data_IF_953859198529
#
_entry.id   IF_953859198529
#
_cell.length_a   1.000
_cell.length_b   1.000
_cell.length_c   1.000
_cell.angle_alpha   90.00
_cell.angle_beta   90.00
_cell.angle_gamma   90.00
#
_symmetry.space_group_name_H-M   'P 1'
#
loop_
_entity.id
_entity.type
_entity.pdbx_description
1 polymer ?
#
# COMPACT_ATOMS: atom_id res chain seq x y z
N UNK A 1 -7.33 23.55 -34.19
CA UNK A 1 -5.81 22.97 -32.91
C UNK A 1 -6.78 21.64 -32.53
N UNK A 2 -6.12 20.52 -33.23
CA UNK A 2 -6.60 19.40 -33.24
C UNK A 2 -6.28 18.42 -32.22
N UNK A 3 -7.19 18.34 -31.52
CA UNK A 3 -7.69 17.54 -30.30
C UNK A 3 -6.86 15.88 -30.46
N UNK A 4 -5.63 15.93 -30.48
CA UNK A 4 -5.22 14.25 -30.74
C UNK A 4 -4.89 13.75 -29.13
N UNK A 5 -6.57 13.36 -28.79
CA UNK A 5 -6.93 12.10 -28.27
C UNK A 5 -5.80 10.72 -28.16
N UNK A 6 -4.92 10.10 -27.12
CA UNK A 6 -4.30 9.14 -27.81
C UNK A 6 -5.82 7.93 -27.49
N UNK A 7 -5.40 6.94 -28.48
CA UNK A 7 -6.59 6.40 -28.22
C UNK A 7 -6.50 5.42 -26.93
N UNK A 8 -7.67 5.04 -26.36
CA UNK A 8 -7.48 4.04 -25.23
C UNK A 8 -6.97 2.54 -25.09
N UNK A 9 -7.39 2.41 -26.23
CA UNK A 9 -6.31 0.88 -26.03
C UNK A 9 -4.53 1.34 -26.36
N UNK A 10 -4.20 2.19 -26.52
CA UNK A 10 -2.76 2.92 -26.67
C UNK A 10 -2.26 2.82 -25.42
N UNK A 11 -3.52 3.46 -24.93
CA UNK A 11 -3.21 3.67 -23.15
C UNK A 11 -2.92 2.73 -22.11
N UNK A 12 -3.80 1.56 -22.10
CA UNK A 12 -4.00 0.69 -22.10
C UNK A 12 -2.97 -0.58 -22.48
N UNK A 13 -2.21 -0.22 -23.29
CA UNK A 13 -1.28 -1.49 -23.60
C UNK A 13 0.24 -0.85 -23.15
N UNK A 14 -0.15 0.72 -23.12
CA UNK A 14 1.36 1.57 -22.63
C UNK A 14 1.49 0.56 -21.05
N UNK A 15 0.46 1.30 -20.45
CA UNK A 15 0.30 0.48 -18.65
C UNK A 15 0.71 -1.15 -18.37
N UNK A 16 0.24 -1.97 -19.63
CA UNK A 16 0.20 -2.93 -19.18
C UNK A 16 1.94 -3.43 -19.29
N UNK A 17 2.55 -2.74 -20.40
CA UNK A 17 3.78 -2.52 -20.99
C UNK A 17 4.53 -2.15 -19.61
N UNK A 18 4.46 -1.16 -19.26
CA UNK A 18 4.93 -0.58 -18.08
C UNK A 18 4.73 -1.73 -16.61
N UNK A 19 4.17 -2.47 -16.06
CA UNK A 19 3.55 -3.09 -15.28
C UNK A 19 4.93 -4.67 -15.80
N UNK A 20 4.18 -4.86 -16.61
CA UNK A 20 5.44 -6.24 -16.91
C UNK A 20 6.73 -5.52 -17.25
N UNK A 21 7.47 -4.59 -17.47
CA UNK A 21 8.75 -4.09 -17.22
C UNK A 21 9.46 -3.73 -15.95
N UNK A 22 8.32 -3.25 -15.31
CA UNK A 22 8.50 -3.26 -14.02
C UNK A 22 8.74 -4.57 -13.11
N UNK A 23 7.77 -5.69 -13.94
CA UNK A 23 8.18 -6.95 -12.62
C UNK A 23 9.33 -7.73 -13.37
N UNK A 24 9.97 -7.75 -14.51
CA UNK A 24 10.96 -8.09 -15.24
C UNK A 24 12.28 -7.29 -14.41
N UNK A 25 12.05 -6.03 -14.56
CA UNK A 25 13.05 -5.13 -13.64
C UNK A 25 13.67 -5.93 -11.82
N UNK A 26 12.06 -5.92 -11.49
CA UNK A 26 12.34 -6.80 -9.74
C UNK A 26 12.72 -7.83 -9.82
N UNK A 27 12.16 -8.97 -10.63
CA UNK A 27 12.99 -10.22 -11.47
C UNK A 27 14.33 -9.78 -11.76
N UNK A 28 14.80 -9.29 -12.38
CA UNK A 28 16.37 -9.15 -12.45
C UNK A 28 17.18 -8.77 -10.94
N UNK A 29 16.69 -7.87 -10.44
CA UNK A 29 17.03 -7.27 -9.30
C UNK A 29 17.27 -8.85 -8.30
N UNK A 30 16.08 -8.87 -7.91
CA UNK A 30 15.78 -9.98 -6.97
C UNK A 30 16.60 -11.90 -7.47
N UNK A 31 16.90 -12.42 -8.89
CA UNK A 31 17.65 -13.05 -9.31
C UNK A 31 19.27 -12.70 -9.14
N UNK A 32 19.46 -11.51 -8.95
CA UNK A 32 20.90 -10.68 -9.06
C UNK A 32 21.20 -11.13 -7.63
N UNK A 33 20.22 -10.69 -6.96
CA UNK A 33 20.89 -10.69 -5.13
C UNK A 33 20.63 -12.33 -4.55
N UNK A 34 19.68 -13.15 -5.26
CA UNK A 34 20.13 -14.23 -4.66
C UNK A 34 21.26 -15.12 -5.39
N UNK A 35 21.73 -14.94 -6.88
CA UNK A 35 23.21 -15.41 -6.88
C UNK A 35 24.63 -14.57 -6.09
N UNK A 36 24.36 -13.76 -5.96
CA UNK A 36 25.05 -13.03 -5.12
C UNK A 36 25.26 -13.40 -3.39
N UNK A 37 23.96 -13.79 -2.90
CA UNK A 37 24.11 -14.50 -1.94
C UNK A 37 24.81 -15.98 -1.69
N UNK A 38 24.03 -16.54 -2.83
CA UNK A 38 25.03 -17.69 -3.50
C UNK A 38 26.74 -17.87 -3.44
N UNK A 39 27.06 -16.71 -3.79
CA UNK A 39 28.33 -16.60 -4.01
C UNK A 39 28.90 -16.22 -2.60
N UNK A 40 28.23 -15.51 -1.79
CA UNK A 40 28.67 -14.89 -0.31
C UNK A 40 28.86 -16.37 0.91
N UNK A 41 27.57 -17.03 0.50
CA UNK A 41 27.81 -18.89 0.95
C UNK A 41 29.44 -19.24 0.89
N UNK A 42 29.79 -19.78 -0.68
CA UNK A 42 30.48 -20.63 -1.13
C UNK A 42 31.56 -19.78 -0.47
N UNK A 43 32.04 -18.48 -0.06
CA UNK A 43 32.93 -17.75 0.30
C UNK A 43 32.85 -17.83 1.68
N UNK A 44 31.96 -17.69 2.52
CA UNK A 44 31.89 -17.51 4.03
C UNK A 44 32.01 -18.86 4.93
N UNK A 45 31.31 -19.84 3.89
CA UNK A 45 30.44 -20.77 4.68
C UNK A 45 30.88 -22.10 4.36
N UNK A 46 30.68 -22.28 2.86
CA UNK A 46 31.88 -23.76 2.09
C UNK A 46 30.30 -24.33 2.46
N UNK A 47 30.56 -25.70 1.32
CA UNK A 47 29.65 -26.72 1.46
C UNK A 47 29.38 -27.27 2.45
N UNK A 48 28.73 -28.46 3.13
CA UNK A 48 27.83 -28.98 2.09
C UNK A 48 26.20 -28.25 2.41
N UNK A 49 25.89 -27.81 3.55
CA UNK A 49 24.24 -27.58 3.69
C UNK A 49 23.87 -25.95 2.99
N UNK A 50 22.53 -26.00 2.06
CA UNK A 50 22.48 -24.96 1.35
C UNK A 50 21.77 -23.47 2.28
N UNK A 51 22.65 -23.02 2.83
CA UNK A 51 22.33 -22.07 3.73
C UNK A 51 21.94 -20.78 3.31
N UNK A 52 22.12 -20.76 1.44
CA UNK A 52 22.12 -19.48 0.65
C UNK A 52 20.30 -19.63 0.52
N UNK A 53 19.73 -20.94 0.36
CA UNK A 53 18.17 -20.84 -0.49
C UNK A 53 17.67 -20.61 0.79
N UNK A 54 17.96 -21.72 1.90
CA UNK A 54 17.15 -20.87 3.16
C UNK A 54 17.34 -19.95 3.48
N UNK A 55 18.53 -19.18 3.73
CA UNK A 55 18.50 -17.63 3.83
C UNK A 55 17.53 -16.70 2.94
N UNK A 56 17.81 -16.87 1.40
CA UNK A 56 16.66 -15.78 0.61
C UNK A 56 15.22 -16.34 0.60
N UNK A 57 15.00 -17.43 0.82
CA UNK A 57 13.24 -17.94 1.14
C UNK A 57 12.72 -17.05 2.48
N UNK A 58 14.10 -17.43 3.76
CA UNK A 58 13.40 -16.96 4.70
C UNK A 58 12.96 -15.36 4.87
N UNK A 59 14.16 -15.11 4.12
CA UNK A 59 13.84 -13.44 4.27
C UNK A 59 13.14 -12.72 3.02
N UNK A 60 12.96 -13.46 1.98
CA UNK A 60 12.23 -13.04 1.39
C UNK A 60 10.35 -13.44 1.63
N UNK A 61 10.19 -14.48 2.11
CA UNK A 61 9.02 -14.96 3.09
C UNK A 61 8.53 -13.83 3.77
N UNK A 62 9.26 -13.30 4.68
CA UNK A 62 9.55 -12.02 5.61
C UNK A 62 9.03 -10.94 4.75
N UNK A 63 9.92 -10.51 3.92
CA UNK A 63 9.58 -9.25 3.14
C UNK A 63 8.61 -9.44 2.62
N UNK A 64 7.82 -10.46 2.03
CA UNK A 64 6.74 -10.42 0.88
C UNK A 64 5.84 -10.51 2.11
N UNK A 65 5.32 -11.11 3.41
CA UNK A 65 4.44 -11.14 4.01
C UNK A 65 4.82 -9.67 5.34
N UNK A 66 5.62 -9.20 5.13
CA UNK A 66 5.20 -7.68 5.65
C UNK A 66 5.16 -6.51 4.65
N UNK A 67 5.38 -6.65 3.45
CA UNK A 67 5.25 -5.65 2.19
C UNK A 67 3.62 -5.55 1.95
N UNK A 68 3.23 -7.16 2.47
CA UNK A 68 1.75 -7.26 1.83
C UNK A 68 0.91 -6.88 2.15
N UNK A 69 1.31 -6.69 3.61
CA UNK A 69 0.51 -6.45 5.27
C UNK A 69 0.21 -4.77 4.86
N UNK A 70 1.31 -4.44 4.62
CA UNK A 70 1.78 -2.94 5.20
C UNK A 70 1.14 -2.20 4.17
N UNK A 71 1.07 -2.32 2.41
CA UNK A 71 0.50 -2.00 1.50
C UNK A 71 -0.96 -2.88 1.26
N UNK A 72 -1.83 -3.56 1.86
CA UNK A 72 -3.04 -4.15 1.93
C UNK A 72 -4.10 -2.82 2.16
N UNK A 73 -4.97 -3.72 2.06
CA UNK A 73 -6.46 -2.51 1.87
C UNK A 73 -6.95 -2.23 3.41
N UNK A 74 -6.34 -1.87 4.84
CA UNK A 74 -6.16 -1.97 5.80
C UNK A 74 -4.97 -1.82 6.25
N UNK A 75 -3.63 -1.88 4.91
CA UNK A 75 -2.24 -0.86 5.28
C UNK A 75 -2.15 0.35 5.66
N UNK A 76 -0.97 0.86 6.14
CA UNK A 76 -0.96 2.22 6.19
C UNK A 76 -0.26 2.89 5.17
N UNK A 77 0.48 2.14 4.22
CA UNK A 77 0.94 2.31 3.05
C UNK A 77 0.20 2.38 2.00
N UNK A 78 -0.32 3.76 1.27
CA UNK A 78 -0.81 3.01 -0.47
C UNK A 78 0.17 3.04 -1.68
N UNK A 79 -0.08 1.68 -1.24
CA UNK A 79 0.57 1.03 -2.98
C UNK A 79 0.11 0.79 -3.94
N UNK A 80 -0.51 1.49 -5.18
CA UNK A 80 -0.73 1.14 -6.38
C UNK A 80 -0.32 -0.23 -6.70
N UNK A 81 -1.18 -0.35 -8.13
CA UNK A 81 -0.60 -2.17 -8.71
C UNK A 81 0.94 -2.47 -8.98
N UNK A 82 1.11 -1.22 -9.93
CA UNK A 82 2.64 -1.28 -10.19
C UNK A 82 3.61 -1.97 -9.25
N UNK A 83 3.63 -0.54 -8.04
CA UNK A 83 4.90 -1.03 -7.30
C UNK A 83 4.62 -2.18 -6.44
N UNK A 84 3.30 -2.33 -6.08
CA UNK A 84 2.84 -4.22 -5.66
C UNK A 84 3.86 -5.52 -6.72
N UNK A 85 3.54 -5.22 -7.93
CA UNK A 85 3.88 -5.78 -8.65
C UNK A 85 4.91 -5.89 -8.65
N UNK A 86 6.19 -4.57 -8.96
CA UNK A 86 7.05 -4.73 -8.51
C UNK A 86 8.06 -5.54 -7.48
N UNK A 87 7.54 -5.20 -6.33
CA UNK A 87 8.07 -5.70 -5.04
C UNK A 87 7.78 -7.40 -5.04
N UNK A 88 6.41 -7.83 -4.86
CA UNK A 88 6.12 -9.19 -4.64
C UNK A 88 6.20 -10.02 -5.78
N UNK A 89 5.70 -9.77 -7.00
CA UNK A 89 5.87 -11.03 -7.87
C UNK A 89 7.59 -10.62 -8.81
N UNK A 90 8.07 -9.39 -8.83
CA UNK A 90 9.08 -9.34 -9.22
C UNK A 90 10.47 -9.57 -8.74
N UNK A 91 10.62 -8.48 -7.42
CA UNK A 91 11.82 -8.67 -6.38
C UNK A 91 11.68 -10.13 -5.21
N UNK A 92 10.77 -10.27 -5.07
CA UNK A 92 10.60 -11.43 -4.35
C UNK A 92 10.47 -12.73 -5.35
N UNK A 93 9.49 -12.93 -5.86
CA UNK A 93 9.57 -14.22 -6.95
C UNK A 93 11.02 -14.06 -7.98
N UNK A 94 11.82 -13.40 -8.32
CA UNK A 94 13.22 -13.82 -8.64
C UNK A 94 14.29 -13.89 -7.53
N UNK A 95 13.96 -13.67 -6.32
CA UNK A 95 14.81 -13.75 -5.02
C UNK A 95 14.62 -14.64 -4.48
N UNK A 96 13.42 -15.60 -4.28
CA UNK A 96 13.09 -16.74 -3.85
C UNK A 96 13.12 -17.94 -4.92
N UNK A 97 13.52 -18.85 -4.25
CA UNK A 97 13.28 -20.24 -4.92
C UNK A 97 12.73 -21.55 -4.47
N UNK A 98 12.00 -22.14 -4.97
CA UNK A 98 11.53 -23.86 -4.92
C UNK A 98 12.59 -24.22 -5.52
N UNK A 99 12.95 -24.21 -6.85
CA UNK A 99 13.45 -25.24 -7.96
C UNK A 99 15.08 -25.25 -7.21
N UNK A 100 15.17 -23.95 -6.67
CA UNK A 100 16.82 -24.47 -6.25
C UNK A 100 16.89 -25.27 -5.27
N UNK A 101 15.80 -24.92 -4.42
CA UNK A 101 15.96 -25.92 -2.57
C UNK A 101 15.39 -27.48 -3.27
N UNK A 102 14.86 -27.65 -4.43
CA UNK A 102 14.59 -28.89 -4.95
C UNK A 102 16.14 -29.70 -5.26
N UNK A 103 17.12 -28.72 -5.82
CA UNK A 103 17.89 -29.23 -6.67
C UNK A 103 19.41 -29.64 -5.56
N UNK A 104 18.96 -28.51 -4.26
CA UNK A 104 20.22 -29.13 -3.24
C UNK A 104 20.14 -29.78 -3.11
N UNK A 105 18.78 -30.14 -2.21
CA UNK A 105 17.74 -31.50 -1.43
C UNK A 105 18.48 -32.71 -2.27
N UNK A 106 17.79 -32.82 -4.12
CA UNK A 106 18.57 -33.85 -4.72
C UNK A 106 20.29 -33.96 -4.97
N UNK A 107 21.09 -33.27 -4.61
CA UNK A 107 22.01 -33.06 -4.45
C UNK A 107 23.01 -33.58 -2.93
N UNK A 108 22.11 -33.04 -2.17
CA UNK A 108 23.07 -33.77 -0.48
C UNK A 108 22.52 -35.19 -0.55
N UNK A 109 21.30 -35.71 -1.15
CA UNK A 109 21.20 -37.21 -1.19
C UNK A 109 21.64 -38.01 -2.41
N UNK A 110 22.28 -37.36 -3.35
CA UNK A 110 23.37 -37.92 -3.80
C UNK A 110 24.76 -37.66 -3.46
N UNK A 111 25.23 -37.01 -2.69
CA UNK A 111 26.52 -37.00 -1.81
C UNK A 111 25.77 -37.92 -1.05
N UNK A 112 25.56 -38.86 -0.51
CA UNK A 112 25.10 -39.42 0.80
C UNK A 112 25.10 -38.42 1.89
N UNK A 113 24.45 -36.98 1.79
CA UNK A 113 24.51 -36.19 2.79
C UNK A 113 22.93 -36.55 3.41
N UNK A 114 22.39 -37.78 3.70
CA UNK A 114 21.18 -37.87 3.93
C UNK A 114 20.17 -37.01 5.29
N UNK A 115 21.12 -36.71 6.45
CA UNK A 115 20.67 -36.16 7.27
C UNK A 115 20.69 -34.66 7.26
N UNK A 116 21.03 -34.24 6.40
CA UNK A 116 20.89 -32.51 5.74
C UNK A 116 19.95 -32.78 4.92
N UNK A 117 20.04 -33.08 4.36
CA UNK A 117 18.71 -33.85 2.89
C UNK A 117 17.60 -33.67 3.88
N UNK A 118 17.23 -34.80 4.94
CA UNK A 118 16.22 -34.25 5.69
C UNK A 118 15.86 -33.08 6.54
N UNK A 119 17.02 -32.60 7.10
CA UNK A 119 17.00 -31.45 7.81
C UNK A 119 16.13 -30.46 6.90
N UNK A 120 17.05 -30.42 5.74
CA UNK A 120 16.07 -29.11 4.40
C UNK A 120 14.86 -29.34 4.46
N UNK A 121 14.57 -30.56 3.90
CA UNK A 121 13.10 -30.54 3.43
C UNK A 121 12.29 -30.49 4.98
N UNK A 122 12.61 -31.16 6.03
CA UNK A 122 11.58 -30.56 7.54
C UNK A 122 11.60 -28.99 7.50
N UNK A 123 12.86 -28.45 7.98
CA UNK A 123 13.12 -27.18 8.50
C UNK A 123 12.79 -26.04 7.53
N UNK A 124 13.04 -26.07 6.21
CA UNK A 124 13.16 -24.70 5.67
C UNK A 124 11.80 -24.82 4.79
N UNK A 125 10.79 -25.26 4.75
CA UNK A 125 9.12 -24.64 4.23
C UNK A 125 8.69 -24.40 5.71
N UNK A 126 9.01 -24.64 6.97
CA UNK A 126 8.49 -24.85 8.12
C UNK A 126 8.90 -23.01 8.67
N UNK A 127 10.19 -23.04 8.63
CA UNK A 127 10.84 -21.75 8.56
C UNK A 127 10.80 -20.88 7.92
N UNK A 128 10.21 -20.88 6.52
CA UNK A 128 9.71 -19.42 5.95
C UNK A 128 8.21 -19.28 6.00
N UNK A 129 7.50 -20.40 6.56
CA UNK A 129 6.20 -20.11 6.83
C UNK A 129 6.05 -19.21 8.18
N UNK A 130 6.78 -19.96 8.94
CA UNK A 130 6.92 -18.80 10.24
C UNK A 130 7.63 -17.18 9.60
N UNK A 131 8.41 -17.20 8.79
CA UNK A 131 9.00 -16.16 8.82
C UNK A 131 7.94 -14.99 8.16
N UNK A 132 6.99 -15.44 6.80
CA UNK A 132 5.71 -14.62 6.43
C UNK A 132 4.97 -14.11 7.72
N UNK A 133 4.87 -15.08 8.79
CA UNK A 133 3.39 -15.02 9.72
C UNK A 133 4.66 -13.72 10.88
N UNK A 134 5.93 -13.80 10.96
CA UNK A 134 6.33 -12.34 11.60
C UNK A 134 6.24 -11.56 11.07
N UNK A 135 6.67 -11.33 9.35
CA UNK A 135 6.28 -10.50 8.50
C UNK A 135 4.74 -9.67 8.56
N UNK A 136 4.35 -10.67 8.36
CA UNK A 136 2.15 -9.83 8.64
C UNK A 136 2.62 -9.48 10.00
N UNK A 137 2.92 -10.33 11.24
CA UNK A 137 2.82 -10.03 12.54
C UNK A 137 3.67 -8.59 12.82
N UNK A 138 4.59 -8.10 12.18
CA UNK A 138 5.27 -6.74 12.55
C UNK A 138 4.48 -5.73 12.06
N UNK A 139 4.05 -6.09 10.73
CA UNK A 139 3.65 -4.40 9.82
C UNK A 139 2.23 -4.92 10.00
N UNK A 140 1.20 -5.68 10.85
CA UNK A 140 -0.11 -5.52 11.80
C UNK A 140 0.07 -4.22 12.50
N UNK A 141 1.10 -4.04 13.40
CA UNK A 141 1.58 -3.97 14.50
C UNK A 141 2.08 -2.45 14.40
N UNK A 142 2.58 -2.47 12.88
CA UNK A 142 3.15 -0.88 12.34
C UNK A 142 1.64 -0.35 11.92
N UNK A 143 0.74 -1.09 11.53
CA UNK A 143 -0.52 -0.60 10.81
C UNK A 143 -1.60 -0.04 12.04
N UNK A 144 -1.69 -0.45 13.24
CA UNK A 144 -2.13 -0.40 14.25
C UNK A 144 -1.59 1.29 14.85
N UNK A 145 -2.76 2.12 14.37
CA UNK A 145 -2.00 3.67 14.07
C UNK A 145 -1.79 4.06 15.64
N UNK A 146 -0.59 4.84 15.37
CA UNK A 146 -0.41 6.05 16.41
C UNK A 146 -1.16 6.72 16.54
N UNK A 147 -1.92 6.68 17.52
CA UNK A 147 -3.11 7.77 18.50
C UNK A 147 -2.02 8.80 18.11
N UNK A 148 -2.03 10.00 17.63
CA UNK A 148 -1.28 10.92 17.60
C UNK A 148 -1.50 12.08 18.61
N UNK A 149 -1.29 11.34 19.79
CA UNK A 149 -1.87 12.51 20.80
C UNK A 149 -1.84 13.89 20.57
N UNK A 150 -2.88 14.76 20.54
CA UNK A 150 -3.18 16.02 20.10
C UNK A 150 -2.01 16.73 20.82
N UNK A 151 -1.06 17.06 20.47
CA UNK A 151 0.34 18.12 20.62
C UNK A 151 -0.43 19.17 21.04
N UNK A 152 -0.89 19.43 22.02
CA UNK A 152 -0.98 20.46 22.74
C UNK A 152 -1.76 21.76 22.02
N UNK A 153 -2.49 21.78 20.89
CA UNK A 153 -3.20 22.99 20.72
C UNK A 153 -4.65 22.25 21.72
N UNK A 154 -4.69 23.52 22.57
CA UNK A 154 -6.35 23.48 23.12
C UNK A 154 -7.46 22.91 22.32
N UNK A 155 -8.04 21.67 22.32
CA UNK A 155 -9.17 21.58 21.91
C UNK A 155 -10.30 22.58 22.54
N UNK A 156 -9.87 23.83 22.57
CA UNK A 156 -10.86 24.95 22.56
C UNK A 156 -11.96 25.14 22.39
N UNK A 157 -12.93 24.02 22.61
CA UNK A 157 -14.67 23.93 22.44
C UNK A 157 -14.63 24.26 20.75
N UNK A 158 -14.23 23.01 19.85
CA UNK A 158 -14.86 23.34 18.74
C UNK A 158 -16.39 22.94 18.54
N UNK A 159 -17.43 23.64 18.90
CA UNK A 159 -18.79 23.01 18.39
C UNK A 159 -18.98 23.17 17.54
N UNK A 160 -19.28 22.23 16.69
CA UNK A 160 -19.99 22.13 15.55
C UNK A 160 -21.54 22.35 15.31
N UNK A 161 -21.87 23.66 14.87
CA UNK A 161 -23.50 24.47 14.62
C UNK A 161 -23.91 23.01 14.77
N UNK A 162 -25.40 23.04 15.04
CA UNK A 162 -26.64 21.89 14.91
C UNK A 162 -26.99 21.90 13.33
N UNK A 163 -26.52 23.12 12.85
CA UNK A 163 -26.82 23.21 11.29
C UNK A 163 -25.34 23.41 10.51
N UNK A 164 -24.50 22.31 9.88
CA UNK A 164 -23.63 21.98 9.15
C UNK A 164 -23.50 21.88 7.99
N UNK A 165 -22.30 22.26 7.34
CA UNK A 165 -21.80 21.85 6.06
C UNK A 165 -21.36 20.53 5.60
N UNK A 166 -21.78 19.25 5.22
CA UNK A 166 -20.95 17.90 4.85
C UNK A 166 -20.27 18.70 3.42
N UNK A 167 -19.14 18.76 3.64
CA UNK A 167 -18.26 18.43 2.03
C UNK A 167 -17.86 17.07 1.77
N UNK A 168 -17.83 16.91 0.72
CA UNK A 168 -17.52 15.59 0.15
C UNK A 168 -16.48 15.74 -0.67
N UNK A 169 -15.08 15.21 -1.13
CA UNK A 169 -14.26 15.34 -1.64
C UNK A 169 -13.80 14.17 -2.11
N UNK A 170 -13.94 13.95 -3.36
CA UNK A 170 -13.66 12.92 -4.45
C UNK A 170 -12.47 13.06 -5.31
N UNK A 171 -11.27 11.89 -4.87
CA UNK A 171 -10.32 11.52 -4.96
C UNK A 171 -9.72 10.72 -5.68
N UNK A 172 -8.77 9.99 -6.17
CA UNK A 172 -8.14 9.09 -6.33
C UNK A 172 -6.71 8.86 -5.11
N UNK A 173 -6.79 7.39 -4.98
CA UNK A 173 -5.88 6.92 -4.39
C UNK A 173 -4.00 7.28 -4.88
N UNK A 174 -4.17 7.77 -6.49
CA UNK A 174 -3.03 7.90 -6.92
C UNK A 174 -2.51 9.30 -7.02
N UNK A 175 -3.76 10.32 -6.71
CA UNK A 175 -3.49 11.80 -6.72
C UNK A 175 -2.48 12.61 -5.28
N UNK A 176 -1.54 13.17 -5.68
CA UNK A 176 -0.25 13.20 -5.19
C UNK A 176 -0.37 15.35 -5.12
N UNK A 177 -0.30 16.00 -3.98
CA UNK A 177 0.17 17.37 -3.95
C UNK A 177 1.31 17.51 -3.46
N UNK A 178 2.56 18.83 -3.98
CA UNK A 178 4.22 18.97 -3.55
C UNK A 178 4.72 17.46 -3.17
N UNK A 179 4.61 16.28 -3.28
CA UNK A 179 4.92 14.85 -3.26
C UNK A 179 4.37 13.72 -2.22
N UNK A 180 3.04 14.87 -1.69
CA UNK A 180 2.33 13.87 -0.80
C UNK A 180 1.12 13.67 -1.18
N UNK A 181 0.69 12.40 -0.76
CA UNK A 181 -0.80 12.08 -1.22
C UNK A 181 -1.77 13.03 -1.19
N UNK A 182 -2.84 13.51 -2.20
CA UNK A 182 -3.73 14.29 -1.80
C UNK A 182 -4.30 14.19 -1.09
N UNK A 183 -5.21 12.89 -0.22
CA UNK A 183 -5.85 13.13 0.61
C UNK A 183 -5.25 13.30 2.24
N UNK A 184 -3.97 13.45 1.94
CA UNK A 184 -3.10 13.18 2.99
C UNK A 184 -2.78 15.04 3.45
N UNK A 185 -2.93 15.54 2.23
CA UNK A 185 -2.34 16.81 2.63
C UNK A 185 -3.99 17.81 2.75
N UNK A 186 -5.37 17.21 2.08
CA UNK A 186 -6.08 17.55 2.63
C UNK A 186 -6.65 17.79 4.13
N UNK A 187 -6.34 16.52 4.36
CA UNK A 187 -6.77 16.53 6.15
C UNK A 187 -5.97 16.91 6.28
N UNK A 188 -4.08 17.14 6.55
CA UNK A 188 -3.54 18.09 7.23
C UNK A 188 -4.04 19.50 7.02
N UNK A 189 -4.05 19.91 6.05
CA UNK A 189 -4.66 21.21 5.93
C UNK A 189 -6.20 21.82 6.65
N UNK A 190 -7.29 20.86 6.20
CA UNK A 190 -8.03 21.02 7.33
C UNK A 190 -7.86 21.05 8.74
N UNK A 191 -6.61 19.91 9.21
CA UNK A 191 -6.49 20.45 10.89
C UNK A 191 -6.03 21.56 10.94
N UNK A 192 -5.18 22.53 9.92
CA UNK A 192 -4.35 23.10 9.52
C UNK A 192 -5.38 24.44 10.01
N UNK A 193 -6.69 24.54 9.64
CA UNK A 193 -7.47 25.43 9.41
C UNK A 193 -8.26 25.14 10.35
N UNK A 194 -8.56 24.55 11.54
CA UNK A 194 -8.68 23.83 12.40
C UNK A 194 -10.74 23.28 12.44
N UNK A 195 -10.71 22.62 10.67
CA UNK A 195 -11.96 22.34 10.70
C UNK A 195 -12.52 21.33 12.21
N UNK A 196 -13.38 21.36 11.73
CA UNK A 196 -13.70 20.33 13.36
C UNK A 196 -13.58 18.49 13.50
N UNK A 197 -14.11 18.36 12.05
CA UNK A 197 -13.38 16.43 11.99
C UNK A 197 -13.33 16.39 10.07
N UNK A 198 -12.39 15.58 9.52
CA UNK A 198 -12.21 15.01 9.00
C UNK A 198 -12.18 13.41 8.52
N UNK A 199 -13.19 12.32 7.63
CA UNK A 199 -12.68 11.17 7.85
C UNK A 199 -12.62 11.01 6.16
N UNK A 200 -11.13 10.10 5.96
CA UNK A 200 -11.51 9.37 5.04
C UNK A 200 -11.97 8.14 4.46
N UNK A 201 -12.46 7.90 3.74
CA UNK A 201 -13.11 6.44 3.35
C UNK A 201 -12.44 6.04 2.33
N UNK A 202 -12.54 5.01 1.93
CA UNK A 202 -11.62 4.24 0.75
C UNK A 202 -12.97 3.47 0.24
N UNK A 203 -13.71 3.28 -1.22
CA UNK A 203 -14.42 2.96 -1.94
C UNK A 203 -13.35 1.79 -2.45
N UNK A 204 -14.70 0.19 -2.79
CA UNK A 204 -14.09 -0.81 -3.29
C UNK A 204 -13.86 -0.71 -4.50
N UNK A 205 -14.59 0.13 -5.46
CA UNK A 205 -14.58 0.84 -6.63
C UNK A 205 -15.71 1.88 -6.81
N UNK A 206 -15.23 2.82 -7.91
CA UNK A 206 -16.04 4.04 -8.02
C UNK A 206 -15.18 4.52 -9.24
N UNK A 207 -16.06 5.51 -10.31
CA UNK A 207 -15.65 6.61 -11.13
C UNK A 207 -15.91 8.06 -11.30
N UNK A 208 -14.67 8.57 -11.65
CA UNK A 208 -14.58 9.89 -11.58
C UNK A 208 -14.93 10.62 -12.71
N UNK A 209 -14.59 12.32 -13.33
CA UNK A 209 -14.84 12.94 -14.19
C UNK A 209 -14.39 12.52 -15.60
N UNK A 210 -13.60 11.39 -15.27
CA UNK A 210 -12.99 11.22 -17.45
C UNK A 210 -13.93 9.83 -17.29
N UNK A 211 -15.11 9.19 -16.62
CA UNK A 211 -15.88 8.55 -17.47
C UNK A 211 -15.17 6.63 -17.32
N UNK A 212 -13.76 6.55 -16.73
CA UNK A 212 -13.69 5.24 -16.72
C UNK A 212 -14.08 4.46 -15.29
N UNK A 213 -14.61 3.36 -15.54
CA UNK A 213 -14.90 2.78 -14.48
C UNK A 213 -14.16 1.86 -13.99
N UNK A 214 -13.24 2.33 -12.77
CA UNK A 214 -12.23 1.34 -12.20
C UNK A 214 -12.77 0.57 -10.81
N UNK A 215 -13.36 -0.74 -12.21
CA UNK A 215 -14.15 -1.65 -11.61
C UNK A 215 -12.76 -2.66 -11.40
N UNK A 216 -13.22 -3.50 -9.86
CA UNK A 216 -12.22 -5.21 -10.08
C UNK A 216 -12.89 -6.17 -11.53
N UNK A 217 -11.83 -5.94 -12.69
CA UNK A 217 -11.67 -6.95 -13.17
C UNK A 217 -12.24 -8.00 -12.95
N UNK A 218 -12.92 -8.87 -13.97
CA UNK A 218 -13.02 -10.75 -13.86
C UNK A 218 -11.60 -10.97 -12.56
N UNK A 219 -11.05 -10.92 -12.51
CA UNK A 219 -9.53 -11.20 -11.24
C UNK A 219 -9.50 -10.34 -10.50
N UNK A 220 -10.15 -9.66 -10.09
CA UNK A 220 -10.56 -8.75 -9.20
C UNK A 220 -9.33 -7.84 -8.52
N UNK A 221 -9.24 -6.63 -9.47
CA UNK A 221 -7.64 -5.60 -9.56
C UNK A 221 -8.38 -4.27 -9.90
N UNK A 222 -8.50 -3.83 -9.02
CA UNK A 222 -9.04 -2.40 -9.26
C UNK A 222 -7.42 -1.61 -9.71
N UNK A 223 -7.44 -0.35 -10.94
CA UNK A 223 -5.97 0.19 -11.01
C UNK A 223 -5.55 1.39 -10.08
N UNK A 224 -6.78 1.90 -9.43
CA UNK A 224 -6.64 3.23 -8.47
C UNK A 224 -7.88 2.87 -7.71
N UNK A 225 -7.70 2.91 -6.06
CA UNK A 225 -9.12 3.07 -5.47
C UNK A 225 -9.74 4.40 -5.14
N UNK A 226 -11.05 4.88 -5.06
CA UNK A 226 -11.43 6.37 -5.07
C UNK A 226 -11.72 6.19 -3.50
N UNK A 227 -11.42 7.50 -3.28
CA UNK A 227 -11.27 8.03 -2.06
C UNK A 227 -11.96 8.69 -1.77
N UNK A 228 -13.04 8.80 -0.86
CA UNK A 228 -13.71 9.84 -0.30
C UNK A 228 -13.84 10.72 0.63
N UNK A 229 -13.33 11.77 1.05
CA UNK A 229 -12.99 12.97 2.27
C UNK A 229 -14.16 13.39 2.85
N UNK A 230 -14.41 13.04 3.69
CA UNK A 230 -15.66 13.76 3.93
C UNK A 230 -15.23 14.48 5.60
N UNK A 231 -15.33 16.12 5.22
CA UNK A 231 -15.22 17.27 6.29
C UNK A 231 -16.47 17.17 7.09
N UNK A 232 -16.53 17.99 8.29
CA UNK A 232 -18.58 18.61 8.61
C UNK A 232 -17.29 19.69 9.37
N UNK A 233 -17.99 20.80 9.05
CA UNK A 233 -18.51 22.02 10.16
C UNK A 233 -19.34 23.24 9.80
N UNK A 234 -19.49 24.00 10.37
CA UNK A 234 -20.29 25.45 10.03
C UNK A 234 -19.55 25.68 8.39
N UNK A 235 -20.69 26.43 8.18
CA UNK A 235 -20.91 27.03 6.53
C UNK A 235 -19.59 27.91 6.50
N UNK A 236 -19.36 28.51 7.57
CA UNK A 236 -18.77 29.70 7.60
C UNK A 236 -17.21 28.79 7.14
N UNK A 237 -17.09 28.15 7.97
CA UNK A 237 -15.27 27.52 8.21
C UNK A 237 -15.41 26.77 6.76
N UNK A 238 -16.26 25.76 6.02
CA UNK A 238 -16.01 25.62 5.11
C UNK A 238 -16.09 26.09 3.69
N UNK A 239 -16.64 27.12 4.09
CA UNK A 239 -16.32 28.67 3.03
C UNK A 239 -14.82 28.60 2.61
N UNK A 240 -14.24 29.27 4.14
CA UNK A 240 -12.68 29.79 4.65
C UNK A 240 -12.40 28.03 4.05
N UNK A 241 -12.44 27.22 3.81
CA UNK A 241 -11.79 26.21 3.30
C UNK A 241 -11.71 25.83 1.58
N UNK A 242 -12.55 26.15 1.11
CA UNK A 242 -12.45 26.02 -0.36
C UNK A 242 -11.65 26.49 -0.99
N UNK A 243 -11.20 27.98 -1.07
CA UNK A 243 -9.93 28.56 -1.83
C UNK A 243 -8.26 27.07 -1.64
N UNK A 244 -8.11 27.15 -0.56
CA UNK A 244 -7.34 26.25 0.10
C UNK A 244 -7.49 24.47 -0.87
N UNK A 245 -9.03 24.60 -0.89
CA UNK A 245 -8.23 22.74 -1.57
C UNK A 245 -8.70 23.54 -3.24
N UNK A 246 -9.03 24.25 -3.50
CA UNK A 246 -9.28 25.00 -5.15
C UNK A 246 -7.36 24.83 -5.47
N UNK A 247 -6.50 25.44 -4.53
CA UNK A 247 -5.39 25.16 -5.10
C UNK A 247 -4.53 24.12 -4.87
N UNK A 248 -5.16 23.00 -4.39
CA UNK A 248 -4.57 21.66 -3.85
C UNK A 248 -5.29 21.09 -4.80
N UNK A 249 -6.14 21.41 -5.30
CA UNK A 249 -7.41 20.35 -6.12
C UNK A 249 -7.68 21.19 -7.47
N UNK A 250 -6.88 21.71 -8.51
CA UNK A 250 -7.98 22.54 -9.66
C UNK A 250 -8.69 21.98 -10.21
N UNK A 251 -8.83 20.53 -10.23
CA UNK A 251 -10.60 20.17 -10.84
C UNK A 251 -10.62 18.29 -10.36
N UNK A 252 -11.46 18.08 -10.15
CA UNK A 252 -12.29 17.25 -9.31
C UNK A 252 -13.39 16.82 -9.30
N UNK A 253 -14.25 16.28 -8.15
CA UNK A 253 -15.67 16.52 -7.84
C UNK A 253 -16.13 16.83 -6.21
N UNK A 254 -16.16 17.68 -5.94
CA UNK A 254 -16.57 18.09 -4.75
C UNK A 254 -18.54 18.33 -4.24
N UNK A 255 -18.57 18.07 -3.12
CA UNK A 255 -19.97 18.15 -2.85
C UNK A 255 -20.57 18.25 -1.90
N UNK A 256 -21.54 19.43 -1.59
CA UNK A 256 -21.74 20.22 -0.11
C UNK A 256 -22.97 19.65 -0.08
N UNK A 257 -23.28 19.22 1.55
CA UNK A 257 -24.65 18.59 1.43
C UNK A 257 -24.76 19.72 3.08
N UNK A 258 -26.29 20.05 3.20
CA UNK A 258 -26.20 20.64 4.48
C UNK A 258 -27.35 19.13 5.72
N UNK A 259 -26.31 18.94 6.52
CA UNK A 259 -26.62 18.41 7.38
C UNK A 259 -26.93 19.04 9.05
N UNK A 260 -27.91 18.29 9.65
CA UNK A 260 -28.36 18.41 10.76
C UNK A 260 -27.61 17.45 12.13
N UNK A 261 -26.23 18.15 12.93
CA UNK A 261 -25.64 17.41 13.91
C UNK A 261 -26.35 17.01 14.92
N UNK A 262 -26.79 15.64 15.40
CA UNK A 262 -27.04 15.92 16.27
C UNK A 262 -26.51 15.60 17.71
N UNK A 263 -25.16 14.83 17.39
CA UNK A 263 -24.41 15.08 18.44
C UNK A 263 -22.63 14.99 18.40
N UNK A 264 -21.93 15.82 19.19
CA UNK A 264 -20.62 16.61 18.87
C UNK A 264 -19.85 15.93 20.18
N UNK A 265 -19.05 15.61 20.11
CA UNK A 265 -18.21 15.59 21.28
C UNK A 265 -17.99 14.32 22.23
N UNK A 266 -17.32 14.04 23.49
CA UNK A 266 -18.37 13.09 24.27
C UNK A 266 -19.16 13.72 25.63
N UNK A 267 -20.45 12.74 25.47
CA UNK A 267 -21.41 13.10 26.62
C UNK A 267 -20.64 13.65 27.69
N UNK A 268 -20.66 14.95 28.23
CA UNK A 268 -20.44 15.05 29.92
C UNK A 268 -21.01 13.78 30.88
N UNK A 269 -20.26 13.04 31.02
CA UNK A 269 -20.35 12.14 31.44
C UNK A 269 -21.42 10.78 31.68
N UNK A 270 -20.97 10.03 31.27
CA UNK A 270 -21.58 8.91 31.76
C UNK A 270 -20.51 7.62 31.86
#
# INVERSE_FOLDING_TARGET
MTDRRIPDWAMRAWERFTLYGLIALGSVIGGLSRYLVGVAQLALVGPPFPWAILFVNVTGSFIIGFYATLTGPDGRIFAGTRQRQFVMTGICGGYTTFSGFSLDTLQLIHHGHRAAALANVAASPVAWLIAVWVGYAVATRLNRLRTVAATGAEAENLQIPRHATLLRIFVDESDQHDGMPLYEAIVLKAREMQLAGATVFRGPAGYGQSSQMHLANALGVPDTLPLIIEIIDGEDAVSRFLPALDEMMPGGMVTMEKVEVLQYGRPAGR
#
